data_IF_477428990387
#
_entry.id   IF_477428990387
#
_cell.length_a   1.000
_cell.length_b   1.000
_cell.length_c   1.000
_cell.angle_alpha   90.00
_cell.angle_beta   90.00
_cell.angle_gamma   90.00
#
_symmetry.space_group_name_H-M   'P 1'
#
loop_
_entity.id
_entity.type
_entity.pdbx_description
1 polymer ?
#
# COMPACT_ATOMS: atom_id res chain seq x y z
N UNK A 1 -1.93 -7.49 7.86
CA UNK A 1 -1.00 -6.25 6.97
C UNK A 1 0.55 -6.66 6.65
N UNK A 2 0.37 -6.50 5.60
CA UNK A 2 1.13 -7.17 4.90
C UNK A 2 2.42 -6.06 3.77
N UNK A 3 3.68 -6.77 3.76
CA UNK A 3 4.46 -5.51 2.97
C UNK A 3 4.28 -6.85 1.67
N UNK A 4 4.07 -6.23 0.29
CA UNK A 4 4.10 -6.81 -0.60
C UNK A 4 5.50 -6.28 -1.60
N UNK A 5 5.73 -7.05 -2.74
CA UNK A 5 6.35 -6.76 -3.73
C UNK A 5 5.81 -6.47 -4.96
N UNK A 6 5.60 -5.40 -5.67
CA UNK A 6 5.25 -5.14 -7.08
C UNK A 6 6.40 -4.86 -8.20
N UNK A 7 6.00 -5.06 -9.48
CA UNK A 7 6.67 -4.78 -10.16
C UNK A 7 5.78 -4.30 -11.75
N UNK A 8 6.77 -3.15 -11.69
CA UNK A 8 6.45 -1.60 -12.53
C UNK A 8 6.34 -2.21 -14.08
N UNK A 9 5.77 -1.57 -14.95
CA UNK A 9 5.72 -2.18 -16.49
C UNK A 9 7.48 -1.57 -17.26
N UNK A 10 8.25 -1.23 -16.67
CA UNK A 10 9.51 -0.96 -16.80
C UNK A 10 10.31 -1.77 -16.18
N UNK A 11 9.89 -3.21 -15.45
CA UNK A 11 10.63 -4.28 -14.88
C UNK A 11 10.64 -3.45 -13.44
N UNK A 12 10.86 -2.70 -12.86
CA UNK A 12 11.56 -1.98 -11.31
C UNK A 12 10.65 -2.67 -10.64
N UNK A 13 11.12 -3.04 -9.47
CA UNK A 13 10.50 -4.19 -8.41
C UNK A 13 10.35 -2.85 -7.21
N UNK A 14 9.04 -2.94 -6.20
CA UNK A 14 9.52 -1.73 -5.26
C UNK A 14 8.55 -2.43 -3.99
N UNK A 15 8.74 -2.22 -3.45
CA UNK A 15 7.33 -2.80 -2.06
C UNK A 15 6.52 -1.83 -1.83
N UNK A 16 5.14 -2.86 -1.41
CA UNK A 16 4.29 -1.85 -0.79
C UNK A 16 3.55 -2.10 0.36
N UNK A 17 2.92 -1.59 1.14
CA UNK A 17 2.37 -1.65 2.27
C UNK A 17 0.75 -2.24 1.84
N UNK A 18 0.46 -3.19 2.14
CA UNK A 18 -0.86 -3.84 1.86
C UNK A 18 -1.74 -4.07 3.32
N UNK A 19 -3.31 -2.91 3.01
CA UNK A 19 -4.07 -3.23 4.23
C UNK A 19 -5.53 -3.98 3.32
N UNK A 20 -5.88 -5.27 4.04
CA UNK A 20 -6.95 -5.84 3.76
C UNK A 20 -7.82 -5.38 4.61
N UNK A 21 -9.31 -5.11 4.05
CA UNK A 21 -9.98 -4.77 5.32
C UNK A 21 -10.57 -6.74 5.09
N UNK A 22 -11.50 -6.33 6.31
CA UNK A 22 -11.92 -8.07 6.72
C UNK A 22 -13.55 -8.48 6.17
N UNK A 23 -13.77 -7.45 5.86
CA UNK A 23 -14.87 -7.80 4.68
C UNK A 23 -14.60 -7.65 3.62
N UNK A 24 -15.63 -8.01 2.10
CA UNK A 24 -15.24 -8.09 0.95
C UNK A 24 -15.28 -6.49 0.38
N UNK A 25 -14.02 -6.52 -0.27
CA UNK A 25 -13.53 -5.14 -0.85
C UNK A 25 -14.50 -5.08 -1.66
N UNK A 26 -14.76 -3.69 -1.65
CA UNK A 26 -16.21 -3.31 -3.06
C UNK A 26 -14.61 -2.43 -3.70
N UNK A 27 -13.90 -2.26 -3.81
CA UNK A 27 -13.18 -1.64 -4.73
C UNK A 27 -11.59 -1.22 -3.61
N UNK A 28 -10.50 -1.21 -4.92
CA UNK A 28 -9.23 -0.46 -4.04
C UNK A 28 -9.08 1.08 -4.38
N UNK A 29 -8.05 0.95 -3.31
CA UNK A 29 -7.71 2.44 -3.23
C UNK A 29 -5.99 1.92 -3.58
N UNK A 30 -5.21 3.48 -4.24
CA UNK A 30 -3.96 3.43 -3.98
C UNK A 30 -3.16 4.39 -2.93
N UNK A 31 -2.53 4.45 -2.17
CA UNK A 31 -2.45 5.72 -1.52
C UNK A 31 -0.80 6.23 -1.86
N UNK A 32 -0.61 7.07 -2.39
CA UNK A 32 1.02 7.33 -2.83
C UNK A 32 1.61 8.47 -1.35
N UNK A 33 3.02 7.59 -1.06
CA UNK A 33 3.55 8.19 0.18
C UNK A 33 4.00 9.84 0.18
N UNK A 34 3.95 10.78 1.09
CA UNK A 34 4.78 12.02 0.90
C UNK A 34 6.36 11.57 0.88
N UNK A 35 7.14 11.81 0.95
CA UNK A 35 8.58 12.69 1.01
C UNK A 35 9.28 11.42 2.21
N UNK A 36 8.66 10.82 2.94
CA UNK A 36 9.43 10.55 4.64
C UNK A 36 9.07 8.57 4.07
N UNK A 37 8.30 8.50 3.20
CA UNK A 37 8.22 7.11 2.73
C UNK A 37 6.78 6.51 3.51
N UNK A 38 6.71 4.78 3.48
CA UNK A 38 4.97 4.42 3.79
C UNK A 38 5.87 4.22 5.27
N UNK A 39 5.53 5.68 6.44
CA UNK A 39 6.13 5.95 7.55
C UNK A 39 4.49 5.11 8.73
N UNK A 40 4.44 5.58 9.77
CA UNK A 40 3.22 5.14 10.96
C UNK A 40 1.84 5.55 9.93
N UNK A 41 2.15 6.95 9.74
CA UNK A 41 0.95 7.40 9.51
C UNK A 41 0.34 7.29 8.30
N UNK A 42 1.35 6.74 6.99
CA UNK A 42 0.48 6.28 6.03
C UNK A 42 -0.24 5.21 5.76
N UNK A 43 0.49 4.18 7.42
CA UNK A 43 0.07 3.08 7.31
C UNK A 43 -1.41 3.58 7.87
N UNK A 44 -1.34 4.22 8.86
CA UNK A 44 -3.18 4.38 9.52
C UNK A 44 -3.94 5.01 8.75
N UNK A 45 -3.88 5.67 7.48
CA UNK A 45 -4.42 6.31 6.86
C UNK A 45 -4.86 4.86 5.89
N UNK A 46 -3.89 4.08 5.42
CA UNK A 46 -4.49 2.75 4.98
C UNK A 46 -5.54 1.95 5.73
N UNK A 47 -5.12 1.40 6.77
CA UNK A 47 -6.06 1.18 7.56
C UNK A 47 -7.32 1.30 7.66
N UNK A 48 -7.09 2.40 8.02
CA UNK A 48 -8.78 2.91 8.26
C UNK A 48 -9.48 3.43 9.46
#
# INVERSE_FOLDING_TARGET
MSTISLIAADGFQLSAYEAVPDEAAKGCIVVIQEVFGVNHHIREVCDG
#
